data_IF_018652259440
#
_entry.id   IF_018652259440
#
_cell.length_a   1.000
_cell.length_b   1.000
_cell.length_c   1.000
_cell.angle_alpha   90.00
_cell.angle_beta   90.00
_cell.angle_gamma   90.00
#
_symmetry.space_group_name_H-M   'P 1'
#
loop_
_entity.id
_entity.type
_entity.pdbx_description
1 polymer ?
#
# COMPACT_ATOMS: atom_id res chain seq x y z
N UNK A 1 -17.80 -7.64 -17.30
CA UNK A 1 -18.54 -8.73 -17.42
C UNK A 1 -18.80 -9.52 -18.77
N UNK A 2 -18.76 -10.72 -18.79
CA UNK A 2 -19.00 -11.31 -20.36
C UNK A 2 -18.24 -12.83 -20.41
N UNK A 3 -17.48 -13.28 -19.86
CA UNK A 3 -16.80 -14.44 -19.73
C UNK A 3 -17.67 -15.28 -18.84
N UNK A 4 -18.41 -15.90 -19.53
CA UNK A 4 -19.00 -17.14 -18.92
C UNK A 4 -19.10 -19.01 -19.18
N UNK A 5 -17.38 -19.04 -18.98
CA UNK A 5 -16.81 -20.31 -20.06
C UNK A 5 -16.22 -20.85 -18.57
N UNK A 6 -16.96 -22.18 -18.22
CA UNK A 6 -16.57 -23.28 -16.78
C UNK A 6 -15.39 -23.40 -17.08
N UNK A 7 -14.89 -23.84 -17.67
CA UNK A 7 -13.06 -24.90 -18.22
C UNK A 7 -11.99 -23.99 -18.22
N UNK A 8 -12.12 -22.53 -17.53
CA UNK A 8 -10.91 -21.41 -17.96
C UNK A 8 -10.00 -21.92 -16.68
N UNK A 9 -8.70 -22.10 -17.44
CA UNK A 9 -7.41 -22.89 -16.15
C UNK A 9 -6.80 -21.77 -15.78
N UNK A 10 -6.30 -20.46 -16.50
CA UNK A 10 -5.96 -19.32 -16.42
C UNK A 10 -6.71 -18.17 -16.11
N UNK A 11 -5.96 -17.51 -15.22
CA UNK A 11 -6.62 -15.66 -15.05
C UNK A 11 -5.31 -15.27 -15.09
N UNK A 12 -5.14 -14.22 -15.85
CA UNK A 12 -3.63 -13.52 -15.56
C UNK A 12 -4.09 -11.89 -15.55
N UNK A 13 -3.79 -11.41 -14.50
CA UNK A 13 -3.45 -9.78 -14.22
C UNK A 13 -2.33 -9.52 -14.61
N UNK A 14 -2.17 -8.74 -15.75
CA UNK A 14 -0.87 -7.91 -16.26
C UNK A 14 -0.65 -6.77 -16.04
N UNK A 15 -1.85 -6.28 -15.48
CA UNK A 15 -1.48 -4.50 -14.92
C UNK A 15 -2.04 -4.93 -13.49
N UNK A 16 -2.07 -3.07 -12.96
CA UNK A 16 -2.70 -3.47 -11.49
C UNK A 16 -4.13 -3.44 -11.09
N UNK A 17 -4.48 -4.01 -10.42
CA UNK A 17 -5.89 -3.96 -9.99
C UNK A 17 -6.42 -2.80 -8.96
N UNK A 18 -7.45 -2.07 -9.13
CA UNK A 18 -8.00 -1.02 -8.65
C UNK A 18 -8.50 -1.59 -7.22
N UNK A 19 -9.15 -2.82 -7.08
CA UNK A 19 -9.39 -2.93 -5.73
C UNK A 19 -9.31 -5.04 -5.45
N UNK A 20 -9.37 -5.34 -4.58
CA UNK A 20 -9.63 -6.38 -4.04
C UNK A 20 -11.25 -7.23 -4.48
N UNK A 21 -12.03 -6.79 -4.62
CA UNK A 21 -13.17 -7.00 -5.19
C UNK A 21 -13.01 -7.13 -6.50
N UNK A 22 -12.60 -6.44 -7.65
CA UNK A 22 -12.00 -6.54 -8.68
C UNK A 22 -11.15 -8.07 -9.04
N UNK A 23 -9.93 -8.22 -8.21
CA UNK A 23 -9.03 -9.25 -7.77
C UNK A 23 -10.37 -10.36 -7.51
N UNK A 24 -10.93 -10.64 -6.74
CA UNK A 24 -11.63 -11.92 -6.87
C UNK A 24 -12.50 -12.12 -7.23
N UNK A 25 -13.75 -11.07 -7.84
CA UNK A 25 -14.60 -11.02 -9.13
C UNK A 25 -14.26 -11.70 -10.36
N UNK A 26 -12.34 -11.04 -10.75
CA UNK A 26 -11.83 -11.22 -11.85
C UNK A 26 -10.93 -12.41 -12.18
N UNK A 27 -10.56 -13.19 -11.03
CA UNK A 27 -9.91 -14.67 -10.78
C UNK A 27 -10.84 -15.66 -10.41
N UNK A 28 -11.89 -15.12 -9.92
CA UNK A 28 -12.94 -15.98 -9.75
C UNK A 28 -14.03 -17.01 -11.02
N UNK A 29 -13.02 -16.38 -11.90
CA UNK A 29 -13.58 -16.92 -13.66
C UNK A 29 -12.90 -17.74 -13.77
N UNK A 30 -12.00 -18.02 -13.07
CA UNK A 30 -11.20 -19.38 -13.17
C UNK A 30 -11.55 -20.57 -12.36
N UNK A 31 -11.67 -21.95 -12.83
CA UNK A 31 -12.20 -23.47 -12.59
C UNK A 31 -13.74 -23.34 -11.94
N UNK A 32 -14.30 -22.66 -12.73
CA UNK A 32 -15.48 -22.95 -12.23
C UNK A 32 -16.36 -24.50 -12.20
N UNK A 33 -15.92 -25.30 -13.02
CA UNK A 33 -16.24 -26.58 -13.12
C UNK A 33 -15.34 -27.65 -12.23
N UNK A 34 -15.01 -26.55 -10.96
CA UNK A 34 -14.40 -27.56 -9.75
C UNK A 34 -12.78 -28.17 -9.87
N UNK A 35 -12.08 -28.24 -11.25
CA UNK A 35 -10.76 -29.18 -11.27
C UNK A 35 -10.22 -27.70 -11.08
N UNK A 36 -8.56 -27.86 -10.81
CA UNK A 36 -7.79 -27.12 -10.59
C UNK A 36 -7.04 -25.52 -11.74
N UNK A 37 -7.61 -24.59 -11.09
CA UNK A 37 -7.24 -23.57 -11.80
C UNK A 37 -6.18 -22.94 -11.37
N UNK A 38 -5.77 -21.63 -12.46
CA UNK A 38 -4.57 -20.80 -11.20
C UNK A 38 -5.14 -19.23 -11.99
N UNK A 39 -4.90 -18.71 -10.55
CA UNK A 39 -4.83 -17.19 -10.41
C UNK A 39 -3.54 -16.48 -10.52
N UNK A 40 -3.13 -15.55 -11.20
CA UNK A 40 -1.34 -15.23 -11.85
C UNK A 40 -2.19 -13.73 -11.71
N UNK A 41 -1.17 -13.04 -10.35
CA UNK A 41 -1.30 -11.28 -10.26
C UNK A 41 0.53 -10.80 -11.31
N UNK A 42 1.01 -11.00 -12.11
CA UNK A 42 1.92 -9.60 -12.28
C UNK A 42 2.10 -8.45 -11.69
N UNK A 43 2.82 -8.21 -11.06
CA UNK A 43 2.93 -7.18 -10.18
C UNK A 43 4.17 -6.69 -9.55
N UNK A 44 4.38 -5.18 -10.06
CA UNK A 44 5.57 -4.29 -9.47
C UNK A 44 4.72 -3.51 -8.52
N UNK A 45 6.12 -3.22 -7.61
CA UNK A 45 5.50 -1.53 -7.19
C UNK A 45 4.99 -0.22 -7.48
N UNK A 46 5.67 -0.41 -8.46
CA UNK A 46 5.97 1.25 -9.52
C UNK A 46 4.20 1.18 -10.07
N UNK A 47 3.59 0.24 -10.22
CA UNK A 47 2.04 0.32 -10.73
C UNK A 47 1.29 1.24 -10.03
N UNK A 48 1.51 1.20 -8.87
CA UNK A 48 0.38 1.94 -8.43
C UNK A 48 0.58 3.17 -8.62
N UNK A 49 1.19 3.82 -9.10
CA UNK A 49 1.52 5.30 -9.57
C UNK A 49 0.82 5.41 -10.70
N UNK A 50 0.61 4.17 -11.57
CA UNK A 50 -0.77 4.34 -12.83
C UNK A 50 -2.03 4.26 -12.65
N UNK A 51 -1.80 3.12 -11.49
CA UNK A 51 -3.68 2.89 -10.79
C UNK A 51 -3.65 4.27 -10.13
N UNK A 52 -3.08 4.86 -9.22
CA UNK A 52 -3.21 6.15 -8.71
C UNK A 52 -3.38 7.57 -9.52
N UNK A 53 -2.79 7.53 -10.40
CA UNK A 53 -2.75 8.61 -11.23
C UNK A 53 -4.27 8.37 -12.10
N UNK A 54 -4.77 7.53 -12.81
CA UNK A 54 -6.35 7.33 -13.02
C UNK A 54 -7.35 7.77 -12.39
N UNK A 55 -7.45 8.01 -11.17
CA UNK A 55 -8.22 8.48 -10.19
C UNK A 55 -8.01 10.19 -9.70
N UNK A 56 -6.73 10.62 -9.82
CA UNK A 56 -6.26 12.00 -9.94
C UNK A 56 -6.39 12.43 -10.78
N UNK A 57 -6.46 11.68 -12.46
CA UNK A 57 -7.23 12.75 -13.53
C UNK A 57 -8.41 13.50 -12.81
N UNK A 58 -8.91 12.70 -12.17
CA UNK A 58 -10.81 13.63 -11.56
C UNK A 58 -11.07 14.59 -10.79
N UNK A 59 -9.44 15.16 -10.05
CA UNK A 59 -9.49 16.58 -9.25
C UNK A 59 -9.22 17.56 -10.07
N UNK A 60 -8.10 17.65 -11.30
CA UNK A 60 -7.55 18.90 -11.83
C UNK A 60 -8.86 19.09 -12.55
N UNK A 61 -9.86 18.72 -13.28
CA UNK A 61 -10.91 19.51 -13.69
C UNK A 61 -12.21 19.99 -12.44
N UNK A 62 -12.41 19.91 -11.04
CA UNK A 62 -13.20 20.78 -10.69
C UNK A 62 -12.30 21.35 -9.39
N UNK A 63 -11.50 21.10 -8.70
CA UNK A 63 -11.16 21.58 -7.79
C UNK A 63 -10.20 23.05 -7.58
N UNK A 64 -9.26 23.17 -8.97
CA UNK A 64 -8.79 24.40 -8.92
C UNK A 64 -9.48 25.26 -9.75
N UNK A 65 -10.60 25.39 -10.22
CA UNK A 65 -11.97 26.25 -10.86
C UNK A 65 -12.56 26.54 -9.67
N UNK A 66 -12.62 25.93 -8.28
CA UNK A 66 -13.96 26.74 -7.02
C UNK A 66 -13.19 26.88 -6.22
N UNK A 67 -11.50 27.79 -6.17
CA UNK A 67 -11.10 28.69 -5.30
C UNK A 67 -11.40 29.98 -5.60
N UNK A 68 -12.62 30.28 -6.02
CA UNK A 68 -12.82 31.81 -6.64
C UNK A 68 -14.03 31.18 -6.64
N UNK A 69 -14.88 31.42 -5.08
CA UNK A 69 -16.14 32.01 -4.23
C UNK A 69 -16.95 30.45 -4.69
N UNK A 70 -17.05 29.50 -3.79
CA UNK A 70 -18.11 28.86 -3.45
C UNK A 70 -19.57 29.54 -2.83
N UNK A 71 -20.40 29.74 -3.67
CA UNK A 71 -21.73 30.15 -3.47
C UNK A 71 -22.98 29.72 -3.61
N UNK A 72 -22.86 28.12 -3.25
CA UNK A 72 -23.58 27.03 -3.14
C UNK A 72 -23.13 25.89 -2.06
N UNK A 73 -24.44 25.38 -1.37
CA UNK A 73 -24.82 24.60 -0.65
C UNK A 73 -24.69 23.01 -1.19
N UNK A 74 -25.06 22.79 -2.84
CA UNK A 74 -25.07 21.69 -3.20
C UNK A 74 -23.42 21.63 -4.30
N UNK A 75 -22.62 22.55 -4.24
CA UNK A 75 -21.26 22.43 -4.62
C UNK A 75 -20.01 21.67 -3.25
N UNK A 76 -20.81 22.35 -2.27
CA UNK A 76 -19.73 21.84 -1.05
C UNK A 76 -20.17 20.12 -1.06
N UNK A 77 -21.47 19.93 -1.30
CA UNK A 77 -21.87 18.37 -1.15
C UNK A 77 -21.09 17.63 -1.90
N UNK A 78 -21.21 18.30 -3.44
CA UNK A 78 -20.77 17.13 -4.42
C UNK A 78 -18.63 17.01 -4.32
N UNK A 79 -18.37 18.39 -3.57
CA UNK A 79 -16.88 17.95 -3.43
C UNK A 79 -16.36 17.15 -1.99
N UNK A 80 -17.48 17.06 -1.28
CA UNK A 80 -16.94 16.54 -0.05
C UNK A 80 -17.36 14.95 -0.66
N UNK A 81 -18.36 14.80 -1.70
CA UNK A 81 -18.79 13.17 -2.19
C UNK A 81 -17.62 12.62 -3.01
N UNK A 82 -17.06 13.55 -3.95
CA UNK A 82 -15.83 13.43 -4.95
C UNK A 82 -14.47 12.88 -3.79
N UNK A 83 -14.03 14.25 -2.30
CA UNK A 83 -13.13 13.92 -1.37
C UNK A 83 -12.98 12.37 -1.18
N UNK A 84 -14.59 12.16 -0.30
CA UNK A 84 -14.80 10.71 0.02
C UNK A 84 -14.67 9.78 -0.71
N UNK A 85 -15.40 9.92 -2.23
CA UNK A 85 -14.65 8.80 -3.28
C UNK A 85 -13.56 8.60 -3.64
N UNK A 86 -12.64 9.97 -3.95
CA UNK A 86 -11.11 9.41 -3.65
C UNK A 86 -10.81 8.72 -3.04
N UNK A 87 -10.78 9.15 -1.54
CA UNK A 87 -10.17 8.39 -0.53
C UNK A 87 -10.28 6.89 -0.08
N UNK A 88 -11.61 6.61 -0.77
CA UNK A 88 -11.77 5.35 -0.53
C UNK A 88 -11.06 4.81 -1.76
N UNK A 89 -11.60 4.84 -3.03
CA UNK A 89 -10.31 4.61 -4.03
C UNK A 89 -8.82 4.22 -3.86
N UNK A 90 -8.33 5.58 -3.20
CA UNK A 90 -7.20 5.22 -2.45
C UNK A 90 -6.90 3.97 -1.60
N UNK A 91 -7.59 4.00 -0.79
CA UNK A 91 -7.61 2.61 0.25
C UNK A 91 -7.98 1.49 -0.57
N UNK A 92 -8.80 1.44 -1.46
CA UNK A 92 -8.74 -0.28 -2.44
C UNK A 92 -7.57 -0.82 -3.15
N UNK A 93 -7.22 0.90 -3.77
CA UNK A 93 -5.50 -0.04 -4.75
C UNK A 93 -4.68 -0.01 -3.27
N UNK A 94 -4.70 0.97 -1.97
CA UNK A 94 -3.35 0.29 -0.78
C UNK A 94 -3.61 -1.34 -0.44
N UNK A 95 -5.07 -1.51 -0.42
CA UNK A 95 -5.38 -2.89 -0.22
C UNK A 95 -5.03 -4.12 -1.34
N UNK A 96 -4.61 -3.87 -2.47
CA UNK A 96 -4.25 -4.88 -3.36
C UNK A 96 -3.09 -4.77 -3.70
N UNK A 97 -2.17 -3.32 -3.33
CA UNK A 97 -0.64 -3.41 -3.10
C UNK A 97 -0.69 -4.29 -1.81
N UNK A 98 -0.93 -3.90 -0.74
CA UNK A 98 -0.45 -4.89 0.74
C UNK A 98 -0.94 -6.24 0.63
N UNK A 99 -2.22 -6.72 -0.27
CA UNK A 99 -1.78 -8.45 -0.85
C UNK A 99 -0.63 -8.97 -1.31
N UNK A 100 -0.71 -7.82 -2.57
CA UNK A 100 0.69 -8.37 -3.29
C UNK A 100 1.71 -8.67 -2.48
N UNK A 101 2.08 -7.24 -1.77
CA UNK A 101 3.91 -7.20 -1.15
C UNK A 101 3.61 -7.83 0.19
N UNK A 102 2.85 -8.86 0.83
CA UNK A 102 2.31 -9.84 1.60
C UNK A 102 2.89 -11.13 0.79
N UNK A 103 4.18 -11.89 1.53
CA UNK A 103 4.90 -12.99 0.61
C UNK A 103 4.69 -14.20 1.58
N UNK A 104 4.26 -14.37 3.09
CA UNK A 104 3.75 -15.45 3.65
C UNK A 104 2.99 -15.30 4.21
N UNK A 105 2.04 -14.25 4.27
CA UNK A 105 0.56 -14.48 4.18
C UNK A 105 -0.53 -15.35 3.53
N UNK A 106 -1.00 -16.55 3.78
CA UNK A 106 -1.78 -17.16 2.91
C UNK A 106 -2.96 -16.07 2.48
N UNK A 107 -2.95 -16.06 0.75
CA UNK A 107 -3.47 -15.27 -0.09
C UNK A 107 -5.05 -16.06 0.21
N UNK A 108 -5.75 -16.96 0.16
CA UNK A 108 -6.99 -17.67 0.22
C UNK A 108 -7.67 -17.02 1.61
N UNK A 109 -6.33 -17.16 2.60
CA UNK A 109 -6.93 -16.33 4.67
C UNK A 109 -7.29 -14.72 3.77
N UNK A 110 -6.20 -13.85 3.13
CA UNK A 110 -6.40 -12.47 2.69
C UNK A 110 -7.80 -12.62 1.93
N UNK A 111 -7.75 -13.31 1.42
CA UNK A 111 -9.51 -12.97 0.24
C UNK A 111 -10.61 -13.08 1.11
N UNK A 112 -10.65 -14.30 1.79
CA UNK A 112 -11.65 -14.38 2.92
C UNK A 112 -11.77 -13.26 3.46
N UNK A 113 -10.64 -12.73 4.47
CA UNK A 113 -10.86 -11.89 5.53
C UNK A 113 -10.86 -10.82 5.39
N UNK A 114 -10.89 -10.42 3.30
CA UNK A 114 -11.49 -9.03 2.85
C UNK A 114 -13.20 -9.45 3.09
N UNK A 115 -13.56 -10.04 2.84
CA UNK A 115 -15.30 -10.25 3.31
C UNK A 115 -15.80 -10.84 4.70
N UNK A 116 -14.68 -11.08 5.52
CA UNK A 116 -15.01 -11.87 6.67
C UNK A 116 -15.48 -10.63 7.65
N UNK A 117 -16.96 -11.04 8.10
CA UNK A 117 -17.31 -10.27 9.59
C UNK A 117 -16.36 -10.72 10.72
N UNK A 118 -16.06 -9.38 11.74
CA UNK A 118 -15.49 -9.79 12.86
C UNK A 118 -15.44 -11.15 13.42
N UNK A 119 -17.11 -11.22 13.64
CA UNK A 119 -17.48 -12.69 14.90
C UNK A 119 -16.95 -14.13 13.86
N UNK A 120 -16.43 -13.62 12.35
CA UNK A 120 -16.09 -15.22 11.56
C UNK A 120 -14.65 -15.64 12.02
N UNK A 121 -15.28 -17.20 12.24
CA UNK A 121 -13.61 -17.70 12.92
C UNK A 121 -12.55 -17.78 11.90
N UNK A 122 -11.19 -17.79 12.27
CA UNK A 122 -10.31 -17.62 11.16
C UNK A 122 -10.51 -18.57 10.22
N UNK A 123 -9.86 -18.36 9.21
CA UNK A 123 -10.33 -19.27 7.78
C UNK A 123 -8.78 -19.88 7.82
N UNK A 124 -8.93 -21.68 7.66
CA UNK A 124 -7.83 -22.22 7.53
C UNK A 124 -6.84 -22.26 6.29
N UNK A 125 -5.56 -22.23 6.50
CA UNK A 125 -4.25 -21.85 5.44
C UNK A 125 -4.57 -22.97 4.63
N UNK A 126 -4.73 -22.51 3.14
CA UNK A 126 -5.15 -23.28 1.71
C UNK A 126 -3.73 -24.35 1.65
N UNK A 127 -2.87 -23.99 1.82
CA UNK A 127 -0.93 -24.99 1.83
C UNK A 127 -0.95 -25.33 -0.03
N UNK A 128 -1.84 -24.42 -0.77
CA UNK A 128 -1.70 -24.17 -2.11
C UNK A 128 -0.78 -23.18 -3.00
N UNK A 129 -1.26 -21.83 -2.09
CA UNK A 129 -0.93 -20.66 -2.81
C UNK A 129 0.58 -20.30 -2.46
N UNK A 130 1.14 -19.35 -3.55
CA UNK A 130 2.65 -19.24 -3.58
C UNK A 130 3.43 -18.65 -2.48
N UNK A 131 2.23 -17.97 -1.38
CA UNK A 131 3.13 -17.25 0.43
C UNK A 131 3.03 -18.92 0.99
N UNK A 132 2.31 -19.60 1.13
CA UNK A 132 2.24 -21.13 2.03
C UNK A 132 3.30 -21.62 1.08
N UNK A 133 3.57 -22.30 0.49
CA UNK A 133 4.90 -23.27 -0.83
C UNK A 133 5.95 -22.66 -0.13
N UNK A 134 6.14 -20.89 -0.15
CA UNK A 134 7.31 -20.04 0.43
C UNK A 134 7.64 -20.10 1.58
N UNK A 135 6.84 -19.99 2.53
CA UNK A 135 6.76 -20.39 4.18
C UNK A 135 7.74 -21.69 4.04
N UNK A 136 7.22 -22.92 3.71
CA UNK A 136 8.11 -24.40 3.78
C UNK A 136 9.19 -24.31 3.38
N UNK A 137 9.79 -23.28 2.23
CA UNK A 137 11.03 -23.16 1.89
C UNK A 137 12.13 -22.27 2.54
N UNK A 138 11.11 -21.23 3.05
CA UNK A 138 11.98 -20.10 4.22
C UNK A 138 12.39 -20.02 5.20
N UNK A 139 11.06 -20.98 5.49
CA UNK A 139 10.90 -20.96 7.24
C UNK A 139 11.02 -19.81 8.21
N UNK A 140 10.09 -18.73 7.80
CA UNK A 140 10.01 -17.44 8.71
C UNK A 140 9.26 -17.93 10.09
N UNK A 141 9.89 -17.22 10.68
CA UNK A 141 9.35 -16.65 12.32
C UNK A 141 8.76 -15.40 12.82
N UNK A 142 7.67 -15.49 13.39
CA UNK A 142 6.82 -14.18 13.44
C UNK A 142 7.36 -13.65 14.64
N UNK A 143 7.82 -12.00 14.76
CA UNK A 143 8.82 -11.39 14.82
C UNK A 143 7.48 -10.04 15.24
N UNK A 144 7.81 -9.85 16.25
CA UNK A 144 6.62 -8.03 17.47
C UNK A 144 8.16 -7.48 16.53
N UNK A 145 7.55 -6.41 15.54
CA UNK A 145 8.48 -5.28 14.81
C UNK A 145 7.64 -3.85 15.54
N UNK A 146 7.04 -3.79 16.51
CA UNK A 146 6.83 -3.16 17.67
C UNK A 146 7.96 -1.41 17.79
N UNK A 147 9.19 -2.11 17.75
CA UNK A 147 10.09 -0.95 17.52
C UNK A 147 10.55 -0.54 16.42
N UNK A 148 10.18 -1.44 15.47
CA UNK A 148 10.93 -0.78 14.21
C UNK A 148 9.88 0.08 13.59
N UNK A 149 7.85 0.06 13.87
CA UNK A 149 6.81 0.64 13.62
C UNK A 149 7.33 1.82 14.85
N UNK A 150 7.39 1.66 15.82
CA UNK A 150 7.86 3.27 16.68
C UNK A 150 8.74 4.22 15.95
N UNK A 151 10.09 3.52 15.46
CA UNK A 151 10.64 4.02 14.83
C UNK A 151 10.72 4.61 13.93
N UNK A 152 9.46 3.96 12.65
CA UNK A 152 9.42 4.27 11.57
C UNK A 152 8.34 5.60 11.38
N UNK A 153 7.61 5.59 12.19
CA UNK A 153 6.69 6.80 12.93
C UNK A 153 7.68 7.74 13.30
N UNK A 154 8.53 7.98 13.96
CA UNK A 154 9.33 9.01 14.97
C UNK A 154 10.28 9.51 13.25
N UNK A 155 10.98 8.70 12.21
CA UNK A 155 11.48 9.23 11.13
C UNK A 155 10.40 10.03 10.43
N UNK A 156 9.00 9.10 9.98
CA UNK A 156 8.36 10.15 9.18
C UNK A 156 8.06 11.45 9.66
N UNK A 157 7.80 11.51 11.13
CA UNK A 157 7.09 12.74 11.34
C UNK A 157 8.53 13.93 11.45
N UNK A 158 9.82 13.68 12.22
CA UNK A 158 11.15 14.46 11.62
C UNK A 158 11.72 14.40 9.90
N UNK A 159 11.16 13.96 9.41
CA UNK A 159 11.64 13.95 7.81
C UNK A 159 10.53 15.17 7.15
N UNK A 160 8.84 14.39 7.45
CA UNK A 160 8.27 15.53 7.13
C UNK A 160 8.09 16.98 7.62
N UNK A 161 8.34 17.42 8.97
CA UNK A 161 9.04 19.05 9.21
C UNK A 161 10.19 19.51 8.86
N UNK A 162 11.20 18.69 8.63
CA UNK A 162 12.11 19.19 7.97
C UNK A 162 12.30 19.48 6.33
N UNK A 163 11.23 18.34 5.63
CA UNK A 163 12.20 18.13 4.41
C UNK A 163 10.50 17.99 3.72
N UNK A 164 10.54 18.93 2.27
CA UNK A 164 9.05 18.83 1.76
C UNK A 164 9.21 17.87 0.68
N UNK A 165 8.30 17.52 -0.01
CA UNK A 165 7.96 16.02 -1.12
C UNK A 165 9.08 15.01 -0.28
N UNK A 166 8.71 14.60 0.48
CA UNK A 166 9.04 13.16 0.89
C UNK A 166 8.39 12.09 0.23
N UNK A 167 9.44 11.02 -0.25
CA UNK A 167 8.99 9.90 -1.13
C UNK A 167 8.95 8.51 -0.21
N UNK A 168 8.47 7.99 -0.42
CA UNK A 168 8.55 6.56 0.11
C UNK A 168 9.56 5.85 0.31
N UNK A 169 10.29 5.72 -0.97
CA UNK A 169 11.43 5.41 -1.05
C UNK A 169 12.66 6.09 0.16
N UNK A 170 12.44 7.88 0.00
CA UNK A 170 13.09 8.44 1.25
C UNK A 170 12.84 7.88 2.33
N UNK A 171 11.54 8.04 3.09
CA UNK A 171 11.48 6.87 4.37
C UNK A 171 11.97 5.59 4.60
N UNK A 172 12.04 4.56 3.58
CA UNK A 172 12.84 3.28 3.44
C UNK A 172 14.51 3.73 3.59
N UNK A 173 15.44 4.32 2.98
CA UNK A 173 16.11 4.97 2.92
C UNK A 173 16.80 5.24 3.84
N UNK A 174 16.10 6.17 4.68
CA UNK A 174 16.78 6.58 6.37
C UNK A 174 16.07 5.75 6.85
N UNK A 175 14.78 5.03 7.51
CA UNK A 175 14.83 3.62 7.76
C UNK A 175 15.82 2.86 7.91
N UNK A 176 16.08 2.69 6.88
CA UNK A 176 17.49 1.39 6.37
C UNK A 176 18.70 2.26 6.58
N UNK A 177 19.25 3.39 6.70
CA UNK A 177 20.30 4.28 7.13
C UNK A 177 21.52 3.72 5.77
N UNK A 178 20.26 3.94 4.48
CA UNK A 178 21.05 4.02 3.16
C UNK A 178 22.22 4.79 3.42
N UNK A 179 23.15 4.28 2.62
CA UNK A 179 24.69 4.92 2.58
C UNK A 179 25.13 5.70 1.12
N UNK A 180 23.90 5.50 0.46
CA UNK A 180 23.84 5.92 -0.97
C UNK A 180 24.44 7.38 -0.82
N UNK A 181 24.89 8.06 -1.78
CA UNK A 181 25.26 9.88 -1.76
C UNK A 181 24.37 10.73 -1.68
N UNK A 182 23.08 10.30 -2.40
CA UNK A 182 22.16 11.27 -2.57
C UNK A 182 21.64 11.53 -0.90
N UNK A 183 21.09 10.69 -0.59
CA UNK A 183 20.39 10.15 0.76
C UNK A 183 21.21 11.16 1.99
N UNK A 184 22.60 10.58 1.49
CA UNK A 184 23.68 11.34 3.06
C UNK A 184 23.80 12.51 2.67
N UNK A 185 23.59 13.12 1.28
CA UNK A 185 23.57 14.70 1.20
C UNK A 185 22.31 15.62 1.79
N UNK A 186 20.87 14.56 1.44
CA UNK A 186 19.51 15.39 1.84
C UNK A 186 19.47 14.69 2.99
N UNK A 187 19.48 14.20 3.71
CA UNK A 187 19.01 13.33 4.87
C UNK A 187 20.18 13.52 6.42
N UNK A 188 21.48 13.07 6.00
CA UNK A 188 22.63 12.79 6.78
C UNK A 188 22.97 13.66 8.32
N UNK A 189 22.12 15.12 8.10
CA UNK A 189 22.31 16.52 9.35
C UNK A 189 21.36 15.63 10.17
N UNK A 190 20.24 14.92 9.90
CA UNK A 190 19.13 14.42 10.65
C UNK A 190 19.60 13.36 11.72
N UNK A 191 19.04 14.07 13.15
CA UNK A 191 19.66 12.81 13.86
C UNK A 191 19.03 12.05 13.72
N UNK A 192 17.77 11.51 13.26
CA UNK A 192 16.67 10.45 13.35
C UNK A 192 17.87 9.17 12.40
N UNK A 193 18.27 10.11 11.39
CA UNK A 193 19.15 9.02 10.02
C UNK A 193 20.92 8.81 11.07
N UNK A 194 21.21 9.80 11.92
CA UNK A 194 22.33 9.02 12.77
C UNK A 194 22.86 7.92 13.63
N UNK A 195 20.96 8.24 14.13
CA UNK A 195 20.96 7.33 15.14
C UNK A 195 20.98 5.86 15.08
N UNK A 196 22.02 4.87 15.71
CA UNK A 196 21.64 3.63 15.53
C UNK A 196 20.82 2.69 16.54
N UNK A 197 20.16 2.51 15.62
CA UNK A 197 18.89 1.47 16.27
C UNK A 197 18.96 0.08 15.89
N UNK A 198 18.67 -0.81 17.02
CA UNK A 198 18.30 -2.38 15.94
C UNK A 198 17.21 -2.69 15.38
N UNK A 199 17.43 -2.91 13.89
CA UNK A 199 16.02 -3.23 13.23
C UNK A 199 16.06 -4.95 13.43
N UNK A 200 14.84 -5.41 13.14
CA UNK A 200 14.38 -6.53 12.51
C UNK A 200 13.91 -6.57 11.47
N UNK A 201 13.40 -5.59 10.49
CA UNK A 201 13.18 -5.43 9.28
C UNK A 201 14.34 -4.91 8.22
N UNK A 202 15.05 -5.70 8.42
CA UNK A 202 16.57 -5.79 7.90
C UNK A 202 16.58 -5.09 5.82
N UNK A 203 15.40 -5.84 4.76
CA UNK A 203 15.56 -6.18 4.05
C UNK A 203 14.24 -4.97 3.48
N UNK A 204 14.60 -4.63 1.75
CA UNK A 204 14.06 -2.99 1.23
C UNK A 204 12.14 -3.58 1.61
N UNK A 205 12.26 -4.81 1.36
CA UNK A 205 10.94 -5.10 1.64
C UNK A 205 9.70 -5.27 2.80
N UNK A 206 10.43 -5.80 3.21
CA UNK A 206 9.98 -5.54 4.71
C UNK A 206 9.51 -4.43 5.11
N UNK A 207 10.40 -3.39 5.43
CA UNK A 207 10.57 -2.46 5.51
C UNK A 207 9.25 -1.65 5.06
N UNK A 208 9.06 -1.88 3.51
CA UNK A 208 8.26 -1.26 2.48
C UNK A 208 6.57 -1.79 3.11
N UNK A 209 6.78 -3.13 3.33
CA UNK A 209 5.06 -3.69 3.82
C UNK A 209 5.07 -3.31 5.20
N UNK A 210 6.16 -2.49 5.85
CA UNK A 210 5.91 -1.99 7.24
C UNK A 210 5.20 -0.33 6.86
N UNK A 211 5.76 0.14 5.98
CA UNK A 211 5.51 1.41 5.57
C UNK A 211 4.23 1.43 5.09
N UNK A 212 3.49 0.40 4.14
CA UNK A 212 2.05 0.10 3.33
C UNK A 212 1.07 -0.33 4.30
N UNK A 213 1.60 -0.93 5.27
CA UNK A 213 0.42 -1.42 6.67
C UNK A 213 0.30 0.07 7.29
N UNK A 214 0.69 0.88 7.69
CA UNK A 214 0.78 2.22 8.36
C UNK A 214 0.29 2.91 7.68
N UNK A 215 0.55 3.26 6.25
CA UNK A 215 -0.64 3.48 5.83
C UNK A 215 -2.30 3.51 5.46
N UNK A 216 -2.07 1.94 5.37
CA UNK A 216 -3.35 1.01 5.32
C UNK A 216 -3.94 1.26 6.24
N UNK A 217 -3.91 1.10 7.62
CA UNK A 217 -3.99 1.39 8.93
C UNK A 217 -4.48 3.27 9.24
N UNK A 218 -4.29 4.02 8.31
CA UNK A 218 -4.52 5.60 8.56
C UNK A 218 -3.41 6.27 9.29
N UNK A 219 -2.67 5.66 9.55
CA UNK A 219 -1.47 6.37 10.60
C UNK A 219 -0.62 7.05 9.99
N UNK A 220 -0.13 7.22 8.84
CA UNK A 220 0.40 7.85 7.93
C UNK A 220 -0.41 8.22 6.72
N UNK A 221 -0.54 9.28 6.27
CA UNK A 221 -0.88 10.28 5.36
C UNK A 221 0.16 10.90 4.27
N UNK A 222 -0.87 10.32 2.98
CA UNK A 222 0.34 10.36 1.81
C UNK A 222 -0.76 11.25 0.57
N UNK A 223 0.18 11.72 -0.25
CA UNK A 223 -0.72 12.74 -1.49
C UNK A 223 0.08 12.14 -2.71
N UNK A 224 -0.60 12.46 -3.38
CA UNK A 224 -0.60 12.20 -5.01
C UNK A 224 -0.43 13.51 -5.76
N UNK A 225 0.38 14.01 -6.41
CA UNK A 225 0.75 14.99 -7.23
C UNK A 225 1.07 13.93 -8.53
N UNK A 226 0.07 14.52 -9.51
CA UNK A 226 0.07 14.24 -11.27
C UNK A 226 0.65 15.57 -12.09
N UNK A 227 1.96 14.95 -12.38
CA UNK A 227 2.78 15.87 -13.47
C UNK A 227 2.75 15.79 -14.72
N UNK A 228 2.35 16.79 -15.39
CA UNK A 228 2.12 16.49 -17.05
C UNK A 228 3.58 16.80 -17.19
N UNK A 229 3.91 16.13 -18.08
CA UNK A 229 5.66 16.12 -18.45
C UNK A 229 5.32 17.59 -19.76
N UNK A 230 6.53 18.44 -19.65
CA UNK A 230 6.24 19.49 -20.69
C UNK A 230 6.28 19.64 -22.60
N UNK A 231 6.60 17.97 -22.43
CA UNK A 231 6.23 17.58 -23.64
C UNK A 231 4.95 17.13 -24.01
N UNK A 232 3.90 17.15 -23.48
CA UNK A 232 2.60 17.07 -23.43
C UNK A 232 1.84 15.91 -23.27
N UNK A 233 2.85 14.74 -23.53
CA UNK A 233 1.66 13.26 -23.96
C UNK A 233 1.86 12.41 -22.50
N UNK A 234 2.95 12.63 -21.80
CA UNK A 234 2.79 11.72 -20.62
C UNK A 234 2.60 12.54 -19.21
N UNK A 235 1.82 11.51 -18.52
CA UNK A 235 1.44 11.86 -17.17
C UNK A 235 2.39 11.43 -15.84
N UNK A 236 3.29 11.79 -15.23
CA UNK A 236 4.16 11.04 -14.12
C UNK A 236 3.16 10.98 -12.78
N UNK A 237 3.59 10.43 -12.16
CA UNK A 237 2.43 10.14 -10.71
C UNK A 237 3.41 9.84 -9.62
N UNK A 238 3.54 11.12 -8.82
CA UNK A 238 4.40 11.43 -7.76
C UNK A 238 3.40 10.86 -6.53
N UNK A 239 4.12 10.49 -5.29
CA UNK A 239 3.06 10.11 -4.37
C UNK A 239 4.45 10.26 -3.18
N UNK A 240 3.97 11.05 -2.57
CA UNK A 240 4.38 11.83 -1.13
C UNK A 240 3.74 11.57 -0.05
N UNK A 241 4.64 11.20 1.22
CA UNK A 241 4.20 11.45 2.61
C UNK A 241 4.21 12.27 2.96
N UNK A 242 3.11 13.16 3.44
CA UNK A 242 3.32 14.62 3.93
C UNK A 242 3.11 14.66 5.52
N UNK A 243 2.18 13.78 6.58
CA UNK A 243 2.53 13.92 7.87
C UNK A 243 2.15 12.91 8.71
N UNK A 244 1.90 12.53 9.63
CA UNK A 244 1.13 11.33 10.44
C UNK A 244 -0.03 11.67 10.77
N UNK A 245 -0.86 10.47 11.00
CA UNK A 245 -2.12 11.24 11.58
C UNK A 245 -2.53 11.52 13.05
N UNK A 246 -3.36 12.24 13.67
CA UNK A 246 -3.51 12.41 14.78
C UNK A 246 -3.49 11.19 15.65
N UNK A 247 -2.66 11.44 17.04
CA UNK A 247 -2.71 10.45 17.74
C UNK A 247 -1.75 8.97 17.26
N UNK A 248 -1.49 9.21 15.86
CA UNK A 248 -0.83 8.38 15.60
C UNK A 248 0.26 6.77 16.19
N UNK A 249 0.60 7.71 16.80
CA UNK A 249 1.63 6.41 17.85
C UNK A 249 0.88 5.62 19.24
N UNK A 250 0.21 6.27 19.66
CA UNK A 250 -1.22 5.78 20.18
C UNK A 250 -1.77 4.88 19.70
N UNK A 251 -2.60 4.83 18.59
CA UNK A 251 -3.06 4.27 17.92
C UNK A 251 -2.64 2.88 17.19
N UNK A 252 -1.07 3.24 17.00
CA UNK A 252 -0.33 2.08 16.69
C UNK A 252 -0.33 1.46 17.82
N UNK A 253 0.15 1.61 18.77
CA UNK A 253 0.15 1.01 20.53
C UNK A 253 -0.29 0.06 20.40
N UNK A 254 -1.75 0.47 20.28
CA UNK A 254 -2.78 -0.21 20.72
C UNK A 254 -3.23 -1.71 19.74
N UNK A 255 -2.49 -1.73 18.54
CA UNK A 255 -2.51 -2.57 17.74
C UNK A 255 -1.46 -4.12 17.53
N UNK A 256 -1.19 -4.83 16.52
CA UNK A 256 -0.91 -5.61 16.37
C UNK A 256 0.51 -6.04 15.67
N UNK A 257 1.57 -6.02 15.47
CA UNK A 257 2.52 -5.58 14.58
C UNK A 257 3.82 -6.74 14.22
N UNK A 258 2.69 -8.24 14.69
CA UNK A 258 3.46 -9.56 14.15
C UNK A 258 3.85 -9.92 12.90
N UNK A 259 5.27 -9.75 12.46
CA UNK A 259 5.52 -10.20 10.88
C UNK A 259 5.99 -11.49 10.92
N UNK A 260 5.65 -12.44 10.29
CA UNK A 260 6.62 -13.01 9.59
C UNK A 260 8.07 -13.03 9.24
N UNK A 261 8.89 -12.80 9.70
CA UNK A 261 10.52 -12.75 9.01
C UNK A 261 11.35 -13.70 8.79
N UNK A 262 11.82 -13.93 7.81
CA UNK A 262 13.30 -14.78 7.16
C UNK A 262 14.45 -14.48 8.18
N UNK A 263 14.26 -14.67 9.24
CA UNK A 263 15.59 -15.02 9.89
C UNK A 263 16.69 -15.38 8.98
N UNK A 264 17.65 -14.08 8.84
CA UNK A 264 19.12 -14.71 7.68
C UNK A 264 19.99 -14.58 8.98
#
# INVERSE_FOLDING_TARGET
MGVNEPDVRIVIHAGFLISMGNLIQESGRAGRNGLPAKAIVMFNRKDIRTAMGVYSKGQNSSISSISNELETLNEECEILRQMKYLSEAKTKIREVLFYCSTIYQCRKQKIINYFAWPENSPSRECNVCDNCIRRITDNPVYTDVRLDMEKMLEIIDKITKTEQQITRNNVIDVFRQSQVKDVKNRFGSLVVYQEKFTRKLKTNEDAFLLLDDLILRKLVKEDIILNRSSTGQTYSCSIFIFDLAEGALKKAKMQNWNYLIKIK
#
